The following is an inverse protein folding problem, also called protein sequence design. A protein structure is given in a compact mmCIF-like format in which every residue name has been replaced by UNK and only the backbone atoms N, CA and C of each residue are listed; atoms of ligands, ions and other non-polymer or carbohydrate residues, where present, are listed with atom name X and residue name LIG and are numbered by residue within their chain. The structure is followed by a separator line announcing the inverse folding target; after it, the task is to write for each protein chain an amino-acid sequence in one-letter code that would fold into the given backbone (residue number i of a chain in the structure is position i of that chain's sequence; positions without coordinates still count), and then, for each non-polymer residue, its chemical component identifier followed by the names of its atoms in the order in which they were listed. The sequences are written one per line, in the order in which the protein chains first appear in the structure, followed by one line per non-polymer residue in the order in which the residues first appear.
data_IF_956860930151
#
_entry.id   IF_956860930151
#
_cell.length_a   1.000
_cell.length_b   1.000
_cell.length_c   1.000
_cell.angle_alpha   90.00
_cell.angle_beta   90.00
_cell.angle_gamma   90.00
#
_symmetry.space_group_name_H-M   'P 1'
#
loop_
_entity.id
_entity.type
_entity.pdbx_description
1 polymer ?
#
# COMPACT_ATOMS: atom_id res chain seq x y z
N UNK A 1 16.20 8.43 -7.42
CA UNK A 1 15.02 7.88 -7.55
C UNK A 1 14.27 8.71 -6.26
N UNK A 2 13.07 9.68 -6.63
CA UNK A 2 12.80 10.67 -6.47
C UNK A 2 11.50 10.31 -5.41
N UNK A 3 10.77 9.73 -4.33
CA UNK A 3 9.89 9.00 -3.95
C UNK A 3 8.73 10.61 -3.50
N UNK A 4 7.16 9.73 -3.98
CA UNK A 4 6.22 10.35 -3.86
C UNK A 4 5.51 10.11 -2.69
N UNK A 5 5.26 10.42 -1.06
CA UNK A 5 5.08 10.03 -0.01
C UNK A 5 3.78 10.64 0.30
N UNK A 6 3.05 9.92 0.66
CA UNK A 6 1.96 11.18 0.99
C UNK A 6 1.17 9.94 2.21
N UNK A 7 0.35 10.60 2.94
CA UNK A 7 -0.95 9.93 3.75
C UNK A 7 -2.01 8.82 3.04
N UNK A 8 -1.84 8.13 3.49
CA UNK A 8 -2.97 6.84 2.63
C UNK A 8 -4.27 7.18 2.35
N UNK A 9 -4.63 6.93 1.31
CA UNK A 9 -6.08 7.21 0.84
C UNK A 9 -6.88 6.02 0.15
N UNK A 10 -8.02 5.66 0.15
CA UNK A 10 -8.82 4.39 -0.13
C UNK A 10 -8.07 4.02 -1.57
N UNK A 11 -7.99 4.68 -2.54
CA UNK A 11 -7.28 3.94 -3.51
C UNK A 11 -5.86 3.23 -3.38
N UNK A 12 -4.94 3.66 -2.76
CA UNK A 12 -3.76 3.18 -2.70
C UNK A 12 -3.99 2.15 -1.62
N UNK A 13 -4.49 2.12 -0.56
CA UNK A 13 -5.02 0.80 0.66
C UNK A 13 -5.34 -0.10 -0.11
N UNK A 14 -6.17 0.27 -1.18
CA UNK A 14 -6.88 -0.90 -2.42
C UNK A 14 -6.33 -1.81 -3.51
N UNK A 15 -5.06 -0.57 -3.71
CA UNK A 15 -4.04 -1.19 -4.23
C UNK A 15 -3.12 -2.12 -3.47
N UNK A 16 -2.64 -1.79 -2.43
CA UNK A 16 -1.77 -2.34 -1.04
C UNK A 16 -2.00 -3.58 -0.53
N UNK A 17 -3.57 -3.90 -0.51
CA UNK A 17 -4.33 -5.18 0.19
C UNK A 17 -4.42 -5.76 -0.59
N UNK A 18 -3.73 -6.11 -2.30
CA UNK A 18 -3.66 -6.98 -2.99
C UNK A 18 -2.80 -7.62 -2.99
N UNK A 19 -1.34 -6.67 -2.55
CA UNK A 19 -0.10 -7.48 -2.42
C UNK A 19 0.16 -9.14 -1.38
N UNK A 20 0.57 -9.98 -2.44
CA UNK A 20 0.87 -11.57 -2.10
C UNK A 20 2.35 -11.36 -2.17
N UNK A 21 3.26 -11.91 -1.52
CA UNK A 21 4.17 -12.27 -1.17
C UNK A 21 4.51 -13.87 -1.05
N UNK A 22 5.59 -13.96 -1.84
CA UNK A 22 6.45 -15.96 -2.10
C UNK A 22 6.63 -15.76 -0.94
N UNK A 23 6.99 -17.20 0.10
CA UNK A 23 7.66 -17.63 0.63
C UNK A 23 8.94 -17.07 0.72
N UNK A 24 10.23 -16.60 1.70
CA UNK A 24 9.83 -17.17 3.04
C UNK A 24 8.64 -15.42 3.64
N UNK A 25 8.31 -14.91 2.54
CA UNK A 25 7.35 -13.17 2.59
C UNK A 25 5.66 -13.09 2.99
N UNK A 26 5.74 -14.51 2.65
CA UNK A 26 4.11 -15.12 2.55
C UNK A 26 3.28 -14.47 3.82
N UNK A 27 4.25 -14.45 5.14
CA UNK A 27 2.80 -13.83 6.03
C UNK A 27 2.88 -12.48 5.41
N UNK A 28 3.53 -11.46 5.04
CA UNK A 28 3.15 -10.14 5.30
C UNK A 28 2.31 -9.66 3.85
N UNK A 29 1.61 -10.85 3.57
CA UNK A 29 0.48 -11.46 2.00
C UNK A 29 -0.61 -10.79 2.99
N UNK A 30 -1.45 -9.74 2.17
CA UNK A 30 -3.23 -9.03 2.22
C UNK A 30 -4.12 -9.96 1.97
N UNK A 31 -5.01 -9.75 2.16
CA UNK A 31 -6.24 -10.36 1.62
C UNK A 31 -7.08 -9.48 1.20
N UNK A 32 -6.88 -8.26 0.42
CA UNK A 32 -7.86 -7.78 0.21
C UNK A 32 -9.19 -7.49 0.71
N UNK A 33 -9.34 -7.74 2.16
CA UNK A 33 -10.42 -7.49 3.00
C UNK A 33 -11.11 -6.21 3.33
N UNK A 34 -12.06 -5.68 3.55
CA UNK A 34 -12.69 -4.53 3.82
C UNK A 34 -11.64 -4.16 5.65
N UNK A 35 -11.34 -5.24 6.05
CA UNK A 35 -10.91 -5.10 7.29
C UNK A 35 -9.54 -4.09 7.03
N UNK A 36 -8.66 -5.50 6.20
CA UNK A 36 -7.38 -4.93 5.72
C UNK A 36 -7.33 -3.70 5.03
N UNK A 37 -8.58 -3.14 4.32
CA UNK A 37 -8.17 -1.77 3.99
C UNK A 37 -8.60 -0.75 4.67
N UNK A 38 -9.61 -0.99 6.25
CA UNK A 38 -9.75 -0.34 7.23
C UNK A 38 -8.25 0.12 7.86
N UNK A 39 -7.79 -1.07 8.24
CA UNK A 39 -6.73 -0.94 8.77
C UNK A 39 -5.83 -0.25 8.23
N UNK A 40 -5.22 0.40 6.96
CA UNK A 40 -4.36 1.05 6.20
C UNK A 40 -5.07 1.69 6.41
N UNK A 41 -6.48 2.88 6.60
CA UNK A 41 -7.14 3.54 6.53
C UNK A 41 -6.62 4.38 7.78
N UNK A 42 -6.33 3.70 8.92
CA UNK A 42 -6.76 4.19 10.12
C UNK A 42 -5.65 5.91 11.06
N UNK A 43 -4.75 6.39 9.10
CA UNK A 43 -4.61 7.37 10.05
C UNK A 43 -2.98 7.64 10.55
N UNK A 44 -2.53 6.24 10.72
CA UNK A 44 -0.70 5.98 10.88
C UNK A 44 -0.21 5.52 9.82
N UNK A 45 -0.78 5.06 8.87
CA UNK A 45 -0.02 4.66 7.29
C UNK A 45 0.20 6.42 6.45
N UNK A 46 1.29 5.67 5.40
CA UNK A 46 1.32 6.37 4.20
C UNK A 46 1.80 5.26 2.90
N UNK A 47 1.41 6.31 2.05
CA UNK A 47 1.55 5.24 1.00
C UNK A 47 3.28 6.15 0.48
N UNK A 48 3.64 5.38 -0.45
CA UNK A 48 5.31 5.73 -1.23
C UNK A 48 5.03 5.05 -2.83
N UNK A 49 5.42 6.14 -3.53
CA UNK A 49 5.48 5.76 -5.44
C UNK A 49 6.93 6.11 -5.53
N UNK A 50 7.30 5.77 -6.78
CA UNK A 50 8.21 6.36 -7.50
C UNK A 50 7.63 7.71 -8.29
N UNK A 51 8.33 8.43 -8.54
CA UNK A 51 8.12 9.79 -8.70
C UNK A 51 8.07 9.69 -10.44
N UNK A 52 6.89 9.68 -11.08
CA UNK A 52 7.30 9.63 -12.21
C UNK A 52 7.42 11.14 -12.97
N UNK A 53 8.96 11.39 -13.29
CA UNK A 53 9.11 12.13 -14.22
C UNK A 53 8.49 12.20 -15.85
N UNK A 54 7.53 12.99 -16.01
CA UNK A 54 7.30 12.84 -17.10
C UNK A 54 7.92 13.77 -18.25
N UNK A 55 9.18 13.03 -18.85
CA UNK A 55 9.61 13.68 -20.08
C UNK A 55 8.33 14.43 -21.46
#
# INVERSE_FOLDING_TARGET
MELNIKQMNYNEAKQISKWIYKEPYSIYSMDESENCINELLNGYYYSASEEKTIL
#
